data_IF_835187029407
#
_entry.id   IF_835187029407
#
_cell.length_a   1.000
_cell.length_b   1.000
_cell.length_c   1.000
_cell.angle_alpha   90.00
_cell.angle_beta   90.00
_cell.angle_gamma   90.00
#
_symmetry.space_group_name_H-M   'P 1'
#
loop_
_entity.id
_entity.type
_entity.pdbx_description
1 polymer ?
#
# COMPACT_ATOMS: atom_id res chain seq x y z
N UNK A 1 -27.22 -21.13 17.66
CA UNK A 1 -26.33 -21.96 18.54
C UNK A 1 -25.22 -20.70 18.80
N UNK A 2 -25.39 -19.99 19.94
CA UNK A 2 -24.35 -19.15 20.79
C UNK A 2 -22.88 -19.35 21.16
N UNK A 3 -22.26 -20.09 20.29
CA UNK A 3 -21.41 -20.56 20.17
C UNK A 3 -20.01 -19.32 20.58
N UNK A 4 -18.67 -19.67 20.86
CA UNK A 4 -17.96 -18.83 21.33
C UNK A 4 -16.77 -18.53 19.79
N UNK A 5 -17.26 -16.96 19.80
CA UNK A 5 -16.57 -16.40 18.58
C UNK A 5 -15.26 -16.26 18.89
N UNK A 6 -14.04 -16.68 18.17
CA UNK A 6 -12.78 -16.50 17.02
C UNK A 6 -12.56 -15.66 16.61
N UNK A 7 -11.43 -14.92 17.18
CA UNK A 7 -10.88 -13.99 16.23
C UNK A 7 -9.60 -13.82 16.15
N UNK A 8 -9.08 -13.53 15.19
CA UNK A 8 -7.30 -12.98 15.04
C UNK A 8 -7.58 -11.82 14.42
N UNK A 9 -5.98 -11.07 14.40
CA UNK A 9 -6.46 -10.00 13.25
C UNK A 9 -4.70 -9.91 12.53
N UNK A 10 -5.08 -10.03 10.95
CA UNK A 10 -3.69 -9.94 10.24
C UNK A 10 -3.23 -8.60 9.75
N UNK A 11 -2.58 -8.49 9.77
CA UNK A 11 -2.12 -7.33 9.29
C UNK A 11 -0.79 -6.70 8.67
N UNK A 12 -1.51 -7.28 6.77
CA UNK A 12 -0.30 -7.00 6.12
C UNK A 12 -0.01 -5.56 5.94
N UNK A 13 1.39 -5.79 5.23
CA UNK A 13 1.95 -4.57 5.64
C UNK A 13 1.86 -3.97 4.39
N UNK A 14 3.16 -3.33 2.73
CA UNK A 14 2.68 -2.73 1.82
C UNK A 14 2.44 -3.95 0.54
N UNK A 15 1.08 -4.22 0.51
CA UNK A 15 0.83 -5.36 -0.60
C UNK A 15 1.03 -4.99 -2.02
N UNK A 16 2.09 -6.06 -2.82
CA UNK A 16 1.93 -5.89 -4.15
C UNK A 16 1.84 -7.70 -4.66
N UNK A 17 1.95 -7.75 -6.34
CA UNK A 17 1.50 -8.77 -6.62
C UNK A 17 0.53 -8.17 -7.88
N UNK A 18 0.45 -9.47 -8.66
CA UNK A 18 -0.46 -9.68 -9.70
C UNK A 18 -2.09 -9.20 -9.32
N UNK A 19 -2.75 -8.40 -10.35
CA UNK A 19 -4.10 -8.09 -10.31
C UNK A 19 -3.71 -6.74 -9.26
N UNK A 20 -2.76 -6.10 -8.59
CA UNK A 20 -2.75 -4.91 -7.83
C UNK A 20 -3.49 -3.53 -8.90
N UNK A 21 -3.96 -3.42 -9.00
CA UNK A 21 -4.69 -2.14 -9.12
C UNK A 21 -3.76 -0.89 -9.12
N UNK A 22 -2.96 -0.47 -8.14
CA UNK A 22 -2.20 0.47 -7.81
C UNK A 22 -0.74 0.28 -8.93
N UNK A 23 -0.19 -0.83 -8.83
CA UNK A 23 0.83 -1.54 -9.93
C UNK A 23 0.42 -1.04 -11.24
N UNK A 24 -0.76 -1.38 -11.56
CA UNK A 24 -1.40 -1.05 -13.04
C UNK A 24 -1.86 0.32 -13.27
N UNK A 25 -2.23 1.05 -12.58
CA UNK A 25 -2.27 2.59 -12.47
C UNK A 25 -1.26 3.20 -12.54
N UNK A 26 0.23 2.98 -11.94
CA UNK A 26 1.63 3.39 -11.68
C UNK A 26 1.86 3.37 -13.48
N UNK A 27 1.79 1.88 -13.66
CA UNK A 27 2.43 1.23 -15.35
C UNK A 27 1.46 2.13 -15.88
N UNK A 28 0.66 2.61 -16.50
CA UNK A 28 -0.49 3.33 -17.57
C UNK A 28 0.41 4.63 -17.43
N UNK A 29 0.33 5.34 -16.21
CA UNK A 29 1.13 6.06 -16.30
C UNK A 29 2.40 6.53 -16.62
N UNK A 30 3.59 5.36 -16.22
CA UNK A 30 4.47 5.48 -16.84
C UNK A 30 4.63 5.42 -18.26
N UNK A 31 4.03 4.49 -18.92
CA UNK A 31 3.95 4.63 -20.00
C UNK A 31 3.42 5.93 -20.97
N UNK A 32 2.78 6.08 -20.61
CA UNK A 32 2.21 7.79 -20.92
C UNK A 32 2.95 8.81 -20.37
N UNK A 33 4.08 8.17 -19.80
CA UNK A 33 5.30 9.70 -19.33
C UNK A 33 6.56 9.47 -19.96
N UNK A 34 6.25 8.56 -21.14
CA UNK A 34 7.74 8.08 -21.83
C UNK A 34 9.27 6.79 -20.89
N UNK A 35 8.12 6.29 -20.40
CA UNK A 35 8.56 4.97 -19.93
C UNK A 35 9.18 5.33 -18.85
N UNK A 36 9.04 6.48 -17.89
CA UNK A 36 9.18 6.83 -16.82
C UNK A 36 8.31 6.91 -15.72
N UNK A 37 8.20 6.07 -14.17
CA UNK A 37 7.20 6.13 -12.91
C UNK A 37 7.47 7.64 -12.35
N UNK A 38 6.53 8.64 -12.46
CA UNK A 38 6.13 9.76 -11.42
C UNK A 38 6.79 9.29 -10.14
N UNK A 39 7.71 10.00 -9.17
CA UNK A 39 7.92 9.42 -7.57
C UNK A 39 6.78 10.35 -6.92
N UNK A 40 6.36 9.11 -6.48
CA UNK A 40 5.41 9.96 -5.08
C UNK A 40 5.45 9.49 -3.49
N UNK A 41 6.90 8.85 -3.16
CA UNK A 41 7.81 9.04 -2.05
C UNK A 41 8.64 9.25 -2.19
N UNK A 42 9.58 10.05 -0.43
CA UNK A 42 10.71 10.57 -0.34
C UNK A 42 11.67 8.87 -0.75
N UNK A 43 12.78 8.87 -0.93
CA UNK A 43 13.76 7.46 -0.89
C UNK A 43 13.48 6.84 1.10
N UNK A 44 13.69 7.78 1.64
CA UNK A 44 13.88 7.26 3.07
C UNK A 44 12.29 7.41 3.27
N UNK A 45 11.28 6.94 2.82
CA UNK A 45 9.93 7.16 3.56
C UNK A 45 10.06 5.44 2.85
N UNK A 46 11.01 4.24 3.87
CA UNK A 46 11.27 3.34 3.69
C UNK A 46 9.68 2.24 4.31
N UNK A 47 9.48 1.00 3.74
CA UNK A 47 8.85 0.47 3.86
C UNK A 47 8.63 -0.76 3.77
N UNK A 48 7.82 -1.60 4.05
CA UNK A 48 8.41 -3.24 4.43
C UNK A 48 6.86 -3.52 2.98
N UNK A 49 7.55 -3.71 1.43
CA UNK A 49 6.64 -4.94 1.00
C UNK A 49 6.34 -5.78 1.41
N UNK A 50 4.68 -6.26 1.11
CA UNK A 50 4.32 -7.70 1.14
C UNK A 50 3.75 -8.33 -0.32
N UNK A 51 4.26 -9.48 -0.86
CA UNK A 51 3.67 -10.09 -1.78
C UNK A 51 2.52 -10.99 -1.28
N UNK A 52 1.26 -10.25 -2.25
CA UNK A 52 -0.07 -11.14 -2.19
C UNK A 52 -0.17 -12.48 -1.78
N UNK A 53 0.24 -13.64 -2.88
CA UNK A 53 0.68 -14.83 -2.54
C UNK A 53 0.63 -14.62 -1.05
N UNK A 54 2.11 -13.93 -0.48
CA UNK A 54 2.34 -14.66 1.17
C UNK A 54 1.13 -14.11 2.10
N UNK A 55 0.90 -12.79 1.53
CA UNK A 55 -0.55 -12.31 3.14
C UNK A 55 -2.14 -13.72 2.51
N UNK A 56 -2.23 -13.81 1.52
CA UNK A 56 -3.27 -14.94 1.02
C UNK A 56 -2.50 -16.24 1.84
N UNK A 57 -1.67 -16.86 2.17
CA UNK A 57 -0.97 -17.92 2.68
C UNK A 57 -1.36 -17.92 4.51
N UNK A 58 -0.82 -16.31 4.45
CA UNK A 58 -0.87 -16.23 5.91
C UNK A 58 -2.64 -16.25 6.69
N UNK A 59 -3.74 -15.91 5.64
CA UNK A 59 -5.06 -16.25 5.89
C UNK A 59 -5.12 -17.62 6.07
N UNK A 60 -4.74 -18.37 4.81
CA UNK A 60 -5.26 -19.85 5.33
C UNK A 60 -4.72 -20.68 6.36
N UNK A 61 -3.39 -20.25 6.74
CA UNK A 61 -2.82 -20.60 8.14
C UNK A 61 -3.36 -20.32 9.23
N UNK A 62 -3.96 -19.02 9.51
CA UNK A 62 -4.44 -18.34 10.35
C UNK A 62 -5.93 -19.65 10.43
N UNK A 63 -6.41 -19.78 9.26
CA UNK A 63 -8.03 -20.39 9.19
C UNK A 63 -7.51 -21.60 9.81
N UNK A 64 -6.27 -22.10 9.18
CA UNK A 64 -6.18 -23.78 9.50
C UNK A 64 -6.03 -23.99 10.93
N UNK A 65 -5.15 -22.78 11.54
CA UNK A 65 -4.44 -22.74 13.18
C UNK A 65 -5.86 -22.55 13.76
N UNK A 66 -7.03 -21.87 13.36
CA UNK A 66 -8.47 -22.02 13.91
C UNK A 66 -9.01 -23.31 14.31
N UNK A 67 -8.91 -24.28 13.44
CA UNK A 67 -9.64 -25.43 13.84
C UNK A 67 -9.16 -26.49 14.54
N UNK A 68 -7.77 -25.81 14.72
CA UNK A 68 -7.11 -27.20 16.27
C UNK A 68 -7.29 -26.43 17.02
N UNK A 69 -7.74 -26.83 18.29
CA UNK A 69 -7.88 -26.47 20.00
C UNK A 69 -6.59 -26.39 20.37
N UNK A 70 -5.49 -26.26 20.45
CA UNK A 70 -3.94 -25.96 20.51
C UNK A 70 -3.59 -24.78 19.69
N UNK A 71 -3.62 -24.68 18.37
CA UNK A 71 -3.34 -23.87 17.69
C UNK A 71 -4.60 -22.37 17.70
N UNK A 72 -5.52 -22.74 18.33
CA UNK A 72 -6.63 -21.86 18.13
C UNK A 72 -6.03 -20.82 20.07
N UNK A 73 -5.63 -21.35 20.92
CA UNK A 73 -5.01 -21.00 21.99
C UNK A 73 -4.05 -19.84 21.96
N UNK A 74 -3.11 -20.30 20.76
CA UNK A 74 -2.19 -19.46 20.79
C UNK A 74 -2.73 -18.04 19.66
N UNK A 75 -3.84 -18.32 19.12
CA UNK A 75 -3.95 -17.17 17.98
C UNK A 75 -5.04 -16.30 18.26
N UNK A 76 -6.19 -16.83 19.28
CA UNK A 76 -6.98 -15.86 19.63
C UNK A 76 -6.90 -14.76 20.13
N UNK A 77 -7.27 -13.96 19.93
CA UNK A 77 -7.32 -12.59 20.28
C UNK A 77 -6.15 -11.83 19.38
N UNK A 78 -5.41 -12.15 19.03
CA UNK A 78 -3.78 -11.80 18.55
C UNK A 78 -3.60 -11.14 17.56
N UNK A 79 -2.83 -10.08 17.32
CA UNK A 79 -2.64 -9.63 15.88
C UNK A 79 -1.58 -10.02 15.60
N UNK A 80 -1.06 -9.80 14.23
CA UNK A 80 -0.26 -10.47 13.41
C UNK A 80 0.32 -9.79 12.15
N UNK A 81 1.69 -8.77 12.30
CA UNK A 81 2.03 -8.08 11.20
C UNK A 81 2.31 -9.10 9.70
N UNK A 82 2.10 -8.79 8.97
CA UNK A 82 2.02 -10.15 7.52
C UNK A 82 3.09 -9.34 7.11
N UNK A 83 4.50 -9.56 7.14
CA UNK A 83 5.65 -9.59 5.95
C UNK A 83 6.36 -10.25 5.57
N UNK A 84 7.17 -10.34 4.72
CA UNK A 84 8.41 -11.14 4.11
C UNK A 84 9.89 -10.37 3.92
N UNK A 85 10.47 -11.44 3.18
CA UNK A 85 12.12 -11.11 2.75
C UNK A 85 12.17 -10.16 1.84
N UNK A 86 11.13 -9.35 1.12
CA UNK A 86 11.24 -8.26 0.27
C UNK A 86 11.57 -7.04 0.97
N UNK A 87 12.86 -6.70 0.45
CA UNK A 87 13.82 -6.06 0.83
C UNK A 87 12.91 -4.24 1.09
N UNK A 88 13.36 -3.45 2.10
CA UNK A 88 12.41 -2.65 2.76
C UNK A 88 12.90 -1.15 1.42
N UNK A 89 11.91 -0.64 1.04
CA UNK A 89 12.13 0.49 -0.01
C UNK A 89 10.53 1.46 -0.02
N UNK A 90 11.08 2.62 -0.87
CA UNK A 90 10.12 2.92 -1.12
C UNK A 90 8.84 2.85 -1.64
N UNK A 91 7.82 3.66 -1.97
CA UNK A 91 6.67 2.71 -2.53
C UNK A 91 7.38 3.04 -4.31
N UNK A 92 7.21 4.08 -4.32
CA UNK A 92 8.33 4.22 -5.80
C UNK A 92 9.37 3.92 -6.19
N UNK A 93 10.14 3.06 -5.17
CA UNK A 93 11.31 2.33 -6.06
C UNK A 93 11.06 0.59 -6.06
N UNK A 94 9.94 0.63 -5.54
CA UNK A 94 9.15 -0.91 -5.43
C UNK A 94 8.75 -1.22 -6.98
N UNK A 95 8.12 0.13 -7.24
CA UNK A 95 7.43 0.13 -8.62
C UNK A 95 8.11 0.43 -9.73
N UNK A 96 9.82 0.86 -9.51
CA UNK A 96 11.19 0.62 -10.18
C UNK A 96 11.45 -0.60 -10.30
N UNK A 97 11.71 -1.39 -9.23
CA UNK A 97 11.81 -2.86 -9.50
C UNK A 97 11.42 -3.77 -9.67
N UNK A 98 10.15 -3.86 -9.85
CA UNK A 98 9.16 -3.98 -10.74
C UNK A 98 9.37 -3.83 -12.77
N UNK A 99 9.78 -2.47 -12.28
CA UNK A 99 9.28 -2.12 -13.98
C UNK A 99 10.67 -2.12 -14.94
N UNK A 100 12.05 -1.74 -14.17
CA UNK A 100 13.30 -1.56 -14.25
C UNK A 100 13.94 -2.83 -15.42
N UNK A 101 12.93 -3.92 -15.45
CA UNK A 101 13.59 -5.04 -16.53
C UNK A 101 12.67 -4.58 -17.79
N UNK A 102 11.58 -4.02 -17.35
CA UNK A 102 10.69 -3.83 -19.05
C UNK A 102 11.28 -2.17 -19.54
N UNK A 103 12.57 -1.91 -18.86
CA UNK A 103 13.29 -0.84 -19.39
C UNK A 103 12.62 0.77 -18.56
N UNK A 104 11.54 0.01 -18.03
CA UNK A 104 11.05 1.40 -16.98
C UNK A 104 12.02 2.14 -15.92
N UNK A 105 12.11 3.22 -16.21
CA UNK A 105 12.73 4.91 -15.88
C UNK A 105 11.93 5.12 -14.26
N UNK A 106 12.36 5.70 -13.20
CA UNK A 106 11.70 6.16 -12.24
C UNK A 106 12.46 7.91 -12.05
N UNK A 107 11.32 8.60 -11.73
CA UNK A 107 12.22 9.85 -11.41
C UNK A 107 12.88 10.15 -9.94
N UNK A 108 13.91 10.84 -9.71
CA UNK A 108 14.59 10.99 -8.61
C UNK A 108 14.26 11.65 -7.97
N UNK A 109 13.14 12.47 -8.21
CA UNK A 109 12.71 13.56 -6.92
C UNK A 109 11.32 13.16 -7.08
N UNK A 110 10.43 13.93 -6.29
CA UNK A 110 9.25 14.66 -6.35
C UNK A 110 9.01 15.36 -7.10
N UNK A 111 7.88 15.68 -7.75
CA UNK A 111 7.35 16.61 -8.52
C UNK A 111 7.58 17.81 -8.12
N UNK A 112 7.12 17.97 -6.85
CA UNK A 112 6.80 18.99 -5.85
C UNK A 112 7.28 18.46 -4.39
N UNK A 113 7.91 20.03 -3.71
CA UNK A 113 8.51 19.75 -2.51
C UNK A 113 6.70 19.37 -2.07
N UNK A 114 7.12 18.56 -0.47
CA UNK A 114 5.45 17.87 0.14
C UNK A 114 4.63 18.81 0.36
N UNK A 115 5.12 20.20 1.52
CA UNK A 115 4.15 21.05 1.50
C UNK A 115 2.73 22.04 0.55
N UNK A 116 3.78 21.72 -0.46
CA UNK A 116 2.83 22.15 -1.93
C UNK A 116 2.37 21.19 -2.35
N UNK A 117 2.41 20.25 -2.25
CA UNK A 117 1.71 18.58 -2.25
C UNK A 117 0.30 19.00 -1.64
N UNK A 118 0.81 18.98 -0.24
CA UNK A 118 0.05 18.83 0.46
C UNK A 118 -1.23 20.12 0.88
N UNK A 119 -0.71 21.36 0.61
CA UNK A 119 -1.60 22.40 -0.03
C UNK A 119 -2.64 22.08 -1.10
N UNK A 120 -2.19 21.31 -1.74
CA UNK A 120 -2.77 20.92 -3.58
C UNK A 120 -4.03 19.82 -3.23
N UNK A 121 -3.16 18.73 -1.96
CA UNK A 121 -4.34 17.64 -1.46
C UNK A 121 -5.27 18.47 -0.68
N UNK A 122 -5.20 19.29 -0.13
CA UNK A 122 -6.03 20.00 0.82
C UNK A 122 -6.57 21.19 0.02
N UNK A 123 -7.05 21.57 -1.16
CA UNK A 123 -7.66 22.15 -2.09
C UNK A 123 -8.42 20.83 -2.76
N UNK A 124 -8.07 19.92 -3.44
CA UNK A 124 -8.75 18.84 -3.94
C UNK A 124 -9.48 18.62 -3.55
N UNK A 125 -9.20 17.90 -1.86
CA UNK A 125 -10.28 17.60 -1.36
C UNK A 125 -11.65 18.75 -0.53
N UNK A 126 -11.54 19.70 -0.44
CA UNK A 126 -12.34 21.07 -0.66
C UNK A 126 -13.45 21.13 -1.70
N UNK A 127 -12.48 20.64 -2.81
CA UNK A 127 -13.50 20.83 -4.15
C UNK A 127 -14.07 19.44 -4.18
N UNK A 128 -13.58 18.07 -3.73
CA UNK A 128 -14.71 17.35 -3.77
C UNK A 128 -15.89 17.36 -2.76
N UNK A 129 -15.17 17.67 -1.38
CA UNK A 129 -16.15 18.63 -0.36
C UNK A 129 -17.58 18.98 -1.00
N UNK A 130 -16.82 20.60 -1.58
CA UNK A 130 -18.43 20.94 -2.43
C UNK A 130 -19.09 20.45 -3.55
N UNK A 131 -18.26 19.97 -4.24
CA UNK A 131 -18.67 19.29 -5.38
C UNK A 131 -19.51 18.40 -5.11
N UNK A 132 -19.22 17.48 -4.18
CA UNK A 132 -20.03 16.25 -3.70
C UNK A 132 -21.82 16.22 -3.64
N UNK A 133 -22.29 16.97 -3.45
CA UNK A 133 -23.97 17.28 -3.98
C UNK A 133 -24.46 17.46 -5.35
N UNK A 134 -23.09 17.54 -6.04
CA UNK A 134 -23.64 17.83 -7.98
C UNK A 134 -23.68 16.56 -8.48
N UNK A 135 -21.83 16.25 -8.10
CA UNK A 135 -20.74 15.70 -8.89
C UNK A 135 -19.56 14.64 -7.97
N UNK A 136 -19.40 13.22 -8.35
CA UNK A 136 -18.65 12.60 -7.76
C UNK A 136 -17.24 13.19 -8.32
N UNK A 137 -16.70 13.89 -7.63
CA UNK A 137 -15.15 14.58 -8.47
C UNK A 137 -14.68 13.29 -6.99
N UNK A 138 -13.64 12.67 -7.70
CA UNK A 138 -13.20 11.83 -7.06
C UNK A 138 -11.14 12.59 -6.81
N UNK A 139 -10.38 12.54 -6.00
CA UNK A 139 -9.21 13.51 -6.14
C UNK A 139 -8.08 12.51 -6.28
N UNK A 140 -6.96 12.64 -7.54
CA UNK A 140 -6.15 11.80 -7.60
C UNK A 140 -5.20 11.14 -6.26
N UNK A 141 -4.94 11.94 -5.60
CA UNK A 141 -4.02 12.42 -4.23
C UNK A 141 -5.16 12.90 -3.42
N UNK A 142 -4.87 12.39 -2.21
CA UNK A 142 -5.26 12.92 -0.85
C UNK A 142 -3.78 13.23 -0.15
N UNK A 143 -4.30 14.19 0.92
CA UNK A 143 -3.46 14.35 2.35
C UNK A 143 -3.55 12.66 2.93
N UNK A 144 -4.09 12.39 3.07
CA UNK A 144 -4.21 11.31 3.88
C UNK A 144 -2.98 10.29 2.99
N UNK A 145 -3.24 10.15 1.96
CA UNK A 145 -2.17 9.09 0.78
C UNK A 145 -0.97 9.79 0.81
N UNK A 146 -1.10 10.64 0.45
CA UNK A 146 0.67 12.04 0.86
C UNK A 146 1.30 11.26 1.58
N UNK A 147 0.81 11.46 3.16
CA UNK A 147 1.25 11.51 4.12
C UNK A 147 1.57 10.02 4.78
N UNK A 148 0.93 8.72 4.25
CA UNK A 148 1.20 7.37 4.12
C UNK A 148 2.62 6.76 3.11
N UNK A 149 2.67 7.31 2.06
CA UNK A 149 3.33 7.25 0.98
C UNK A 149 4.72 7.91 1.57
N UNK A 150 4.53 8.83 2.72
CA UNK A 150 6.06 9.80 2.66
C UNK A 150 5.93 9.90 4.21
N UNK A 151 5.42 9.04 4.98
CA UNK A 151 6.05 8.52 6.32
C UNK A 151 6.43 7.01 6.39
N UNK A 152 7.74 6.72 6.95
CA UNK A 152 8.44 5.61 6.86
C UNK A 152 7.79 4.26 7.88
N UNK A 153 7.25 3.21 7.33
CA UNK A 153 6.55 2.36 8.40
C UNK A 153 7.44 1.22 7.98
N UNK A 154 8.22 0.34 9.05
CA UNK A 154 8.81 -0.45 9.20
C UNK A 154 8.79 -1.61 9.90
N UNK A 155 8.36 -2.88 9.87
CA UNK A 155 8.19 -3.83 10.58
C UNK A 155 9.21 -4.63 10.88
N UNK A 156 9.78 -4.90 12.00
CA UNK A 156 11.30 -5.81 12.25
C UNK A 156 10.80 -6.89 13.34
#
# INVERSE_FOLDING_TARGET
DGGTLITCALRPTYVYGEGSKFLKIHLDQALLNGDVFHRISKREALVNPVYVGNVAWAHLLAARTMKDLEGTKKIAGNFYMITDDTPHMSYSDLNHALGKELGLGVESKLAMPLPILYIVASLMEMVSFVLRPFVRFVPPFTRHLLTLLNTPFTVS
#
